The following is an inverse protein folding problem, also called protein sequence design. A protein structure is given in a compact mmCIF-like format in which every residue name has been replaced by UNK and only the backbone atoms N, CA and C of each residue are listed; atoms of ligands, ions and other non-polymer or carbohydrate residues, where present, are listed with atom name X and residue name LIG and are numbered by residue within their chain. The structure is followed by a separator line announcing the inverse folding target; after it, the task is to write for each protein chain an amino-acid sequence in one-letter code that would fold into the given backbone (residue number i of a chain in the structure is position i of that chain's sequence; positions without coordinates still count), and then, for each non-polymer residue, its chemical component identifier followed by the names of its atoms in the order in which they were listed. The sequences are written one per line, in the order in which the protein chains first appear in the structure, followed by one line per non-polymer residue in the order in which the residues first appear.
data_IF_034223435587
#
_entry.id   IF_034223435587
#
_cell.length_a   1.000
_cell.length_b   1.000
_cell.length_c   1.000
_cell.angle_alpha   90.00
_cell.angle_beta   90.00
_cell.angle_gamma   90.00
#
_symmetry.space_group_name_H-M   'P 1'
#
loop_
_entity.id
_entity.type
_entity.pdbx_description
1 polymer ?
#
# COMPACT_ATOMS: atom_id res chain seq x y z
N UNK A 1 7.59 0.46 -2.73
CA UNK A 1 8.46 -0.20 -2.77
C UNK A 1 9.57 -0.17 -2.90
N UNK A 2 9.72 -0.21 -4.06
CA UNK A 2 11.34 -0.29 -4.82
C UNK A 2 12.21 0.61 -4.45
N UNK A 3 11.60 1.89 -3.89
CA UNK A 3 12.71 2.58 -3.50
C UNK A 3 13.51 2.31 -2.05
N UNK A 4 12.65 1.46 -1.18
CA UNK A 4 13.15 1.68 -0.15
C UNK A 4 13.94 0.03 -0.20
N UNK A 5 13.58 -0.79 -1.21
CA UNK A 5 14.19 -1.87 -1.92
C UNK A 5 15.47 -1.77 -2.57
N UNK A 6 15.76 -0.57 -3.03
CA UNK A 6 16.70 0.28 -3.27
C UNK A 6 17.78 0.98 -2.18
N UNK A 7 17.40 0.99 -1.59
CA UNK A 7 17.59 1.74 -0.04
C UNK A 7 17.05 1.73 1.65
N UNK A 8 17.66 0.61 1.79
CA UNK A 8 16.71 -0.64 3.13
C UNK A 8 17.00 0.54 4.50
N UNK A 9 17.84 1.21 4.54
CA UNK A 9 18.50 1.89 5.56
C UNK A 9 17.88 3.29 5.86
N UNK A 10 16.92 3.56 4.71
CA UNK A 10 15.81 4.61 4.98
C UNK A 10 14.55 4.10 5.78
N UNK A 11 14.27 4.20 6.52
CA UNK A 11 13.01 3.67 7.10
C UNK A 11 11.59 3.99 6.52
N UNK A 12 12.02 5.85 6.32
CA UNK A 12 10.45 6.75 6.17
C UNK A 12 10.05 6.26 4.75
N UNK A 13 11.12 5.31 3.69
CA UNK A 13 10.66 5.34 2.16
C UNK A 13 9.76 4.13 2.49
N UNK A 14 10.01 2.72 3.20
CA UNK A 14 9.15 1.45 3.76
C UNK A 14 7.65 2.53 4.53
N UNK A 15 7.93 3.70 5.54
CA UNK A 15 6.30 3.63 5.91
C UNK A 15 4.99 4.84 4.93
N UNK A 16 6.38 5.38 3.94
CA UNK A 16 5.51 6.19 2.93
C UNK A 16 4.84 5.36 1.77
N UNK A 17 5.79 4.06 1.22
CA UNK A 17 4.93 2.99 0.50
C UNK A 17 3.75 2.54 1.05
N UNK A 18 3.91 2.02 2.44
CA UNK A 18 3.39 1.31 3.27
C UNK A 18 1.85 2.43 3.23
N UNK A 19 1.74 3.20 3.34
CA UNK A 19 0.81 4.71 3.67
C UNK A 19 -0.28 4.06 2.62
N UNK A 20 0.80 4.42 1.49
CA UNK A 20 0.73 4.60 0.07
C UNK A 20 -0.72 3.32 -0.90
N UNK A 21 0.38 2.27 -0.28
CA UNK A 21 -0.32 0.54 -0.35
C UNK A 21 -1.63 0.70 0.08
N UNK A 22 -2.07 0.70 1.93
CA UNK A 22 -3.03 0.79 2.73
C UNK A 22 -3.78 1.43 2.26
N UNK A 23 -3.42 2.66 2.16
CA UNK A 23 -4.55 4.00 2.22
C UNK A 23 -5.51 3.65 1.09
N UNK A 24 -5.59 3.10 -0.09
CA UNK A 24 -6.06 2.35 -1.01
C UNK A 24 -7.83 1.55 -0.09
N UNK A 25 -7.51 1.14 0.92
CA UNK A 25 -8.39 0.41 1.65
C UNK A 25 -9.40 1.56 2.65
N UNK A 26 -8.71 2.82 2.46
CA UNK A 26 -9.91 3.69 3.42
C UNK A 26 -10.92 4.27 2.16
N UNK A 27 -11.25 3.76 0.40
CA UNK A 27 -12.12 3.87 -0.04
C UNK A 27 -13.36 2.79 -0.12
N UNK A 28 -12.85 2.06 1.08
CA UNK A 28 -14.16 0.38 0.79
C UNK A 28 -15.18 1.10 2.03
N UNK A 29 -16.60 1.41 1.79
CA UNK A 29 -16.94 1.47 2.90
C UNK A 29 -17.45 0.30 4.07
N UNK A 30 -18.74 0.78 4.78
CA UNK A 30 -18.85 -0.32 5.97
C UNK A 30 -19.71 -1.44 5.33
N UNK A 31 -19.96 -1.63 4.44
CA UNK A 31 -21.04 -2.63 3.31
C UNK A 31 -19.72 -3.03 2.50
N UNK A 32 -18.16 -2.57 2.47
CA UNK A 32 -17.35 -3.26 1.40
C UNK A 32 -17.31 -2.50 0.00
N UNK A 33 -18.74 -1.70 -0.08
CA UNK A 33 -18.82 -0.84 -1.65
C UNK A 33 -16.97 -0.13 -1.86
N UNK A 34 -16.81 -0.27 -2.99
CA UNK A 34 -15.74 0.43 -3.59
C UNK A 34 -15.97 1.65 -4.07
N UNK A 35 -15.21 2.82 -3.41
CA UNK A 35 -15.52 4.05 -3.99
C UNK A 35 -13.88 4.69 -4.72
N UNK A 36 -14.04 5.26 -6.11
CA UNK A 36 -12.95 5.86 -6.42
C UNK A 36 -12.73 7.30 -5.65
N UNK A 37 -12.98 7.66 -4.83
CA UNK A 37 -12.37 8.96 -3.94
C UNK A 37 -13.57 9.26 -3.09
N UNK A 38 -12.72 9.90 -1.91
CA UNK A 38 -13.47 10.84 -1.11
C UNK A 38 -13.46 11.62 -0.91
N UNK A 39 -15.11 12.86 -1.39
CA UNK A 39 -15.07 14.23 -1.62
C UNK A 39 -14.94 14.98 -0.83
N UNK A 40 -13.42 15.69 -0.52
CA UNK A 40 -13.35 16.57 0.67
C UNK A 40 -13.83 17.16 1.12
N UNK A 41 -14.95 18.25 -0.07
CA UNK A 41 -15.64 19.60 0.21
C UNK A 41 -16.66 18.97 1.44
N UNK A 42 -16.23 20.02 2.51
CA UNK A 42 -16.83 20.21 3.86
C UNK A 42 -18.21 19.80 4.07
N UNK A 43 -19.24 20.05 2.63
CA UNK A 43 -20.58 20.17 2.56
C UNK A 43 -20.81 18.58 1.94
N UNK A 44 -20.02 18.02 1.30
CA UNK A 44 -20.18 16.74 0.97
C UNK A 44 -19.85 15.46 1.63
N UNK A 45 -18.90 15.58 2.34
CA UNK A 45 -17.94 14.80 2.61
C UNK A 45 -18.08 13.37 3.04
N UNK A 46 -18.58 12.48 1.90
CA UNK A 46 -18.62 11.37 1.69
C UNK A 46 -17.99 10.93 0.33
N UNK A 47 -17.74 8.98 0.48
CA UNK A 47 -17.19 8.42 -1.15
C UNK A 47 -17.80 8.85 -2.22
N UNK A 48 -17.20 8.81 -3.16
CA UNK A 48 -17.84 8.39 -4.53
C UNK A 48 -19.19 7.53 -4.87
N UNK A 49 -20.10 7.90 -5.24
CA UNK A 49 -20.95 6.70 -5.66
C UNK A 49 -20.52 5.42 -6.39
N UNK A 50 -19.27 5.66 -7.04
CA UNK A 50 -18.56 4.68 -8.56
C UNK A 50 -17.93 4.41 -8.08
N UNK A 51 -17.00 3.01 -8.35
CA UNK A 51 -15.74 2.42 -7.94
C UNK A 51 -14.97 3.28 -8.62
N UNK A 52 -15.34 3.75 -10.44
CA UNK A 52 -14.28 3.91 -11.33
C UNK A 52 -13.05 3.33 -11.12
N UNK A 53 -12.41 3.70 -11.30
CA UNK A 53 -10.48 3.76 -11.06
C UNK A 53 -10.26 2.82 -10.09
N UNK A 54 -10.93 2.74 -8.88
CA UNK A 54 -10.33 2.25 -7.63
C UNK A 54 -10.15 0.48 -7.84
N UNK A 55 -10.54 0.35 -8.69
CA UNK A 55 -9.77 -1.81 -9.36
C UNK A 55 -8.34 -1.51 -9.37
N UNK A 56 -8.08 -0.78 -10.13
CA UNK A 56 -6.85 -0.70 -10.42
C UNK A 56 -5.34 -0.40 -9.26
N UNK A 57 -6.01 0.48 -8.23
CA UNK A 57 -5.60 0.96 -7.27
C UNK A 57 -5.59 -0.20 -6.02
N UNK A 58 -6.99 -0.99 -6.09
CA UNK A 58 -7.09 -2.25 -5.26
C UNK A 58 -6.05 -3.57 -5.80
N UNK A 59 -6.02 -3.69 -6.94
CA UNK A 59 -4.69 -4.23 -7.28
C UNK A 59 -3.49 -4.26 -7.44
N UNK A 60 -2.89 -3.15 -7.20
CA UNK A 60 -1.99 -2.79 -6.85
C UNK A 60 -2.21 -3.40 -5.07
N UNK A 61 -2.58 -3.20 -4.26
CA UNK A 61 -2.57 -3.38 -2.89
C UNK A 61 -2.47 -4.61 -2.74
N UNK A 62 -3.40 -5.73 -3.42
CA UNK A 62 -3.22 -7.00 -3.58
C UNK A 62 -2.00 -7.24 -4.24
N UNK A 63 -1.11 -6.84 -5.18
CA UNK A 63 0.14 -6.94 -5.61
C UNK A 63 1.18 -6.92 -5.03
N UNK A 64 0.78 -5.81 -3.74
CA UNK A 64 1.93 -5.49 -2.74
C UNK A 64 2.03 -5.78 -1.79
N UNK A 65 0.70 -6.47 -1.74
CA UNK A 65 0.48 -6.76 -0.10
C UNK A 65 1.46 -8.16 0.54
N UNK A 66 2.27 -7.62 1.36
CA UNK A 66 3.21 -8.65 2.28
C UNK A 66 3.89 -7.87 3.14
N UNK A 67 4.46 -8.53 4.31
CA UNK A 67 4.88 -7.82 5.29
C UNK A 67 6.77 -7.84 5.42
N UNK A 68 6.97 -6.35 6.60
CA UNK A 68 8.60 -6.22 5.78
C UNK A 68 8.67 -6.39 8.01
N UNK A 69 9.79 -6.94 7.87
CA UNK A 69 10.39 -6.66 9.49
C UNK A 69 11.79 -6.00 9.69
N UNK A 70 11.79 -4.78 10.05
CA UNK A 70 12.54 -4.14 10.20
C UNK A 70 13.60 -4.29 11.86
N UNK A 71 14.79 -4.14 11.81
CA UNK A 71 15.52 -3.53 12.67
C UNK A 71 15.81 -2.28 12.86
N UNK A 72 15.92 -1.37 13.98
CA UNK A 72 16.37 0.05 14.41
C UNK A 72 18.01 -0.33 15.03
N UNK A 73 18.43 0.69 14.42
CA UNK A 73 20.22 1.35 14.70
C UNK A 73 21.25 -0.50 15.22
N UNK A 74 21.11 -1.34 14.10
CA UNK A 74 22.58 -2.29 13.86
C UNK A 74 22.55 -3.49 14.73
N UNK A 75 22.95 -4.99 13.76
CA UNK A 75 23.17 -5.25 12.90
C UNK A 75 22.43 -6.67 12.99
N UNK A 76 21.76 -7.30 12.20
CA UNK A 76 20.79 -8.97 12.30
C UNK A 76 19.54 -8.78 12.19
N UNK A 77 18.80 -8.78 11.64
CA UNK A 77 17.29 -9.35 11.26
C UNK A 77 17.25 -9.62 9.67
N UNK A 78 16.63 -10.76 9.89
CA UNK A 78 16.23 -11.24 8.23
C UNK A 78 14.69 -10.24 7.91
N UNK A 79 14.69 -9.60 6.71
CA UNK A 79 13.34 -9.12 6.27
C UNK A 79 13.27 -10.67 5.02
N UNK A 80 11.99 -11.13 5.89
CA UNK A 80 11.07 -11.77 5.26
C UNK A 80 10.66 -11.30 3.93
N UNK A 81 10.96 -10.73 2.96
CA UNK A 81 10.37 -9.95 1.56
C UNK A 81 9.76 -11.37 1.04
N UNK A 82 8.65 -10.64 0.57
CA UNK A 82 7.97 -11.58 -0.43
C UNK A 82 8.65 -12.13 -1.22
N UNK A 83 9.30 -13.47 -1.62
CA UNK A 83 10.38 -14.01 -2.57
C UNK A 83 9.65 -13.90 -3.86
N UNK A 84 9.90 -12.78 -4.34
CA UNK A 84 9.99 -12.70 -5.97
C UNK A 84 11.20 -13.21 -6.48
N UNK A 85 11.43 -14.94 -7.02
CA UNK A 85 12.13 -15.34 -7.24
C UNK A 85 12.27 -14.61 -9.06
N UNK A 86 13.33 -14.40 -9.75
CA UNK A 86 13.09 -14.15 -10.77
C UNK A 86 12.75 -15.19 -11.79
N UNK A 87 11.76 -15.12 -11.89
CA UNK A 87 10.78 -16.34 -13.21
C UNK A 87 11.67 -16.39 -14.30
N UNK A 88 12.78 -17.57 -14.62
CA UNK A 88 13.61 -18.05 -15.09
C UNK A 88 12.38 -18.37 -16.42
N UNK A 89 12.44 -17.26 -17.69
CA UNK A 89 12.24 -17.70 -18.89
C UNK A 89 12.57 -16.78 -19.70
#
# INVERSE_FOLDING_TARGET
MEAFETQPDNPYLLETAMGAITGLLTNIDRQGAASMAFHGDPALMRHDPYSGDYGIGFFGHAQLSGAYITHGHNPRRLVLAKSVGPDSN
#
